data_IF_287179589897
#
_entry.id   IF_287179589897
#
_cell.length_a   1.000
_cell.length_b   1.000
_cell.length_c   1.000
_cell.angle_alpha   90.00
_cell.angle_beta   90.00
_cell.angle_gamma   90.00
#
_symmetry.space_group_name_H-M   'P 1'
#
loop_
_entity.id
_entity.type
_entity.pdbx_description
1 polymer ?
#
# COMPACT_ATOMS: atom_id res chain seq x y z
N UNK A 1 -20.40 42.24 16.78
CA UNK A 1 -19.49 41.96 16.08
C UNK A 1 -19.14 40.66 16.36
N UNK A 2 -19.15 39.43 15.45
CA UNK A 2 -18.73 38.12 14.88
C UNK A 2 -17.59 38.00 14.30
N UNK A 3 -16.38 37.90 14.78
CA UNK A 3 -14.86 37.78 14.06
C UNK A 3 -15.22 36.43 12.62
N UNK A 4 -15.16 37.07 11.84
CA UNK A 4 -15.33 36.15 10.87
C UNK A 4 -13.63 35.27 10.31
N UNK A 5 -13.20 34.27 11.15
CA UNK A 5 -12.41 34.10 10.86
C UNK A 5 -12.18 33.31 9.30
N UNK A 6 -11.52 33.83 8.46
CA UNK A 6 -11.36 33.57 7.24
C UNK A 6 -10.14 32.02 7.25
N UNK A 7 -10.97 31.24 7.04
CA UNK A 7 -10.06 30.17 6.89
C UNK A 7 -9.32 30.11 5.90
N UNK A 8 -8.14 29.89 6.25
CA UNK A 8 -6.99 29.76 5.38
C UNK A 8 -6.94 28.58 3.83
N UNK A 9 -7.00 28.50 3.24
CA UNK A 9 -6.62 27.10 2.22
C UNK A 9 -6.29 25.96 2.82
N UNK A 10 -5.96 25.28 2.91
CA UNK A 10 -4.86 24.47 3.21
C UNK A 10 -4.04 24.51 1.87
N UNK A 11 -2.78 24.30 2.52
CA UNK A 11 -1.57 23.82 1.35
C UNK A 11 -1.47 23.05 0.41
N UNK A 12 -2.17 23.32 -0.73
CA UNK A 12 -2.27 22.80 -2.34
C UNK A 12 -0.93 21.56 -2.00
N UNK A 13 -1.22 20.26 -2.09
CA UNK A 13 -0.20 19.35 -2.21
C UNK A 13 0.28 19.63 -3.66
N UNK A 14 1.38 20.08 -4.04
CA UNK A 14 2.08 20.67 -5.35
C UNK A 14 1.99 19.69 -6.36
N UNK A 15 1.46 19.56 -7.41
CA UNK A 15 1.60 18.49 -8.68
C UNK A 15 2.32 17.09 -8.45
N UNK A 16 3.27 16.84 -7.36
CA UNK A 16 3.35 15.44 -7.07
C UNK A 16 3.48 14.94 -5.92
N UNK A 17 2.29 15.55 -4.65
CA UNK A 17 2.03 15.29 -3.47
C UNK A 17 3.43 15.50 -2.26
N UNK A 18 4.27 16.12 -3.13
CA UNK A 18 5.16 17.23 -1.96
C UNK A 18 4.81 18.43 -1.16
N UNK A 19 5.02 17.90 0.38
CA UNK A 19 4.64 18.72 1.03
C UNK A 19 6.13 19.53 2.21
N UNK A 20 6.85 20.33 1.59
CA UNK A 20 8.29 20.75 2.17
C UNK A 20 7.99 22.12 3.43
N UNK A 21 8.85 21.88 4.25
CA UNK A 21 9.30 22.74 5.50
C UNK A 21 8.16 22.72 6.33
N UNK A 22 8.50 23.22 7.88
CA UNK A 22 7.88 22.35 8.68
C UNK A 22 6.13 23.10 9.13
N UNK A 23 5.95 24.78 8.64
CA UNK A 23 4.78 25.01 8.79
C UNK A 23 3.81 24.12 8.05
N UNK A 24 4.17 24.24 6.86
CA UNK A 24 3.47 23.60 5.67
C UNK A 24 3.33 21.99 6.01
N UNK A 25 3.98 21.21 6.90
CA UNK A 25 4.13 19.89 7.29
C UNK A 25 3.19 19.88 8.70
N UNK A 26 3.15 20.77 9.62
CA UNK A 26 2.33 20.88 10.68
C UNK A 26 0.50 21.21 10.18
N UNK A 27 0.55 22.24 9.44
CA UNK A 27 -0.72 22.67 8.70
C UNK A 27 -1.31 21.19 7.99
N UNK A 28 -0.71 20.77 7.43
CA UNK A 28 -1.44 19.20 6.81
C UNK A 28 -1.63 17.92 7.47
N UNK A 29 -0.88 17.92 8.78
CA UNK A 29 -1.19 17.28 9.88
C UNK A 29 -2.34 17.86 10.66
N UNK A 30 -2.76 18.95 10.70
CA UNK A 30 -3.70 19.87 11.27
C UNK A 30 -4.73 19.96 10.64
N UNK A 31 -4.77 19.66 9.49
CA UNK A 31 -5.79 19.54 8.47
C UNK A 31 -6.57 18.31 7.77
N UNK A 32 -5.85 17.47 9.02
CA UNK A 32 -6.40 16.23 8.21
C UNK A 32 -6.00 15.54 7.10
N UNK A 33 -5.11 16.18 6.55
CA UNK A 33 -4.34 15.58 5.12
C UNK A 33 -4.13 14.22 5.15
N UNK A 34 -4.40 13.86 3.70
CA UNK A 34 -3.83 12.13 3.62
C UNK A 34 -2.33 12.60 3.63
N UNK A 35 -1.58 11.89 4.75
CA UNK A 35 0.24 11.45 4.64
C UNK A 35 0.26 10.09 4.12
N UNK A 36 1.11 9.96 3.21
CA UNK A 36 1.50 8.95 3.34
C UNK A 36 3.05 8.63 4.02
N UNK A 37 3.81 9.64 3.93
CA UNK A 37 4.85 9.05 4.93
C UNK A 37 5.72 10.68 5.49
N UNK A 38 6.30 10.70 6.15
CA UNK A 38 7.03 12.33 6.54
C UNK A 38 8.62 11.48 7.09
N UNK A 39 9.49 12.44 6.02
CA UNK A 39 11.07 12.40 5.74
C UNK A 39 11.36 13.48 7.21
N UNK A 40 11.65 13.16 7.87
CA UNK A 40 12.79 13.95 9.00
C UNK A 40 14.19 13.79 8.70
N UNK A 41 14.95 14.66 8.96
CA UNK A 41 16.48 14.77 9.03
C UNK A 41 16.97 13.74 10.12
N UNK A 42 17.78 12.95 10.24
CA UNK A 42 18.49 12.36 11.07
C UNK A 42 19.58 13.11 11.68
N UNK A 43 19.64 13.17 13.29
CA UNK A 43 20.27 13.57 14.19
C UNK A 43 20.05 14.93 14.48
N UNK A 44 18.91 15.48 14.66
CA UNK A 44 18.56 16.82 14.37
C UNK A 44 17.92 16.95 16.31
N UNK A 45 17.85 17.49 17.13
CA UNK A 45 17.32 17.84 18.03
C UNK A 45 16.63 18.99 18.37
N UNK A 46 15.67 19.21 17.32
CA UNK A 46 14.91 20.21 17.06
C UNK A 46 13.41 20.09 17.78
N UNK A 47 13.17 21.04 18.73
CA UNK A 47 11.55 20.70 19.27
C UNK A 47 10.58 20.89 18.30
N UNK A 48 10.57 21.70 16.91
CA UNK A 48 9.64 21.51 16.09
C UNK A 48 9.62 20.30 15.71
N UNK A 49 10.29 19.90 14.91
CA UNK A 49 10.82 18.25 14.70
C UNK A 49 10.18 17.22 15.48
N UNK A 50 10.85 17.21 17.11
CA UNK A 50 10.35 16.41 17.89
C UNK A 50 8.38 16.49 17.62
N UNK A 51 7.59 17.34 17.66
CA UNK A 51 6.32 17.69 17.88
C UNK A 51 5.94 17.24 16.59
N UNK A 52 6.52 17.81 15.14
CA UNK A 52 5.80 17.03 14.41
C UNK A 52 5.99 15.42 14.17
N UNK A 53 7.13 14.69 14.55
CA UNK A 53 6.66 13.27 14.63
C UNK A 53 5.93 13.12 15.87
N UNK A 54 5.30 13.62 16.87
CA UNK A 54 4.54 13.46 17.76
C UNK A 54 3.49 13.42 17.31
N UNK A 55 2.85 14.30 16.23
CA UNK A 55 1.53 14.77 15.69
C UNK A 55 1.49 13.24 14.74
N UNK A 56 2.61 13.20 13.53
CA UNK A 56 2.69 12.24 12.38
C UNK A 56 2.08 10.99 13.52
N UNK A 57 2.90 10.78 14.60
CA UNK A 57 2.95 8.97 15.28
C UNK A 57 1.47 8.98 15.60
N UNK A 58 0.31 9.96 16.31
CA UNK A 58 -0.35 10.10 17.03
C UNK A 58 -2.01 9.89 15.74
N UNK A 59 -1.64 10.44 14.07
CA UNK A 59 -2.28 10.40 13.36
C UNK A 59 -1.98 9.25 12.76
N UNK A 60 -0.67 8.25 12.72
CA UNK A 60 -0.86 6.80 12.31
C UNK A 60 0.35 6.97 11.07
N UNK A 61 1.02 8.49 10.78
CA UNK A 61 1.25 8.53 9.95
C UNK A 61 3.25 8.00 10.19
N UNK A 62 3.62 7.39 8.67
CA UNK A 62 4.49 6.79 8.72
C UNK A 62 6.15 8.13 9.12
N UNK A 63 7.43 8.02 9.74
CA UNK A 63 8.02 8.74 10.05
C UNK A 63 9.18 8.19 9.85
N UNK A 64 10.33 8.74 9.23
CA UNK A 64 11.46 7.74 8.31
C UNK A 64 12.56 9.25 8.41
N UNK A 65 13.65 8.79 9.18
CA UNK A 65 14.76 9.54 9.58
C UNK A 65 15.86 9.30 8.62
N UNK A 66 15.84 10.19 7.64
CA UNK A 66 16.81 10.64 6.50
C UNK A 66 17.76 11.26 6.56
N UNK A 67 18.89 11.23 6.18
CA UNK A 67 19.94 11.92 5.61
C UNK A 67 19.88 12.71 4.88
N UNK A 68 20.32 14.10 4.96
CA UNK A 68 19.96 15.30 4.58
C UNK A 68 19.95 15.14 3.41
N UNK A 69 21.55 14.74 2.61
CA UNK A 69 21.57 14.61 1.20
C UNK A 69 20.19 14.32 0.61
N UNK A 70 19.38 12.87 1.09
CA UNK A 70 18.06 12.60 0.39
C UNK A 70 17.56 13.49 0.43
N UNK A 71 16.58 14.47 1.26
CA UNK A 71 15.89 15.38 1.57
C UNK A 71 16.64 16.79 0.36
N UNK A 72 17.32 16.74 0.70
CA UNK A 72 17.88 18.18 -0.51
C UNK A 72 18.11 17.61 -2.11
N UNK A 73 17.85 15.72 -2.15
CA UNK A 73 17.65 15.48 -3.43
C UNK A 73 16.20 15.20 -3.33
N UNK A 74 14.75 15.06 -2.58
CA UNK A 74 13.81 14.79 -3.05
C UNK A 74 13.12 16.27 -3.14
N UNK A 75 13.79 17.44 -2.13
CA UNK A 75 13.10 18.64 -2.30
C UNK A 75 13.52 19.48 -3.88
N UNK A 76 12.02 20.29 -4.31
CA UNK A 76 12.05 21.18 -5.52
C UNK A 76 12.48 22.55 -5.09
N UNK A 77 12.00 22.90 -3.90
CA UNK A 77 11.89 24.50 -3.56
C UNK A 77 13.04 24.55 -3.01
N UNK A 78 14.25 23.54 -2.43
CA UNK A 78 15.85 23.44 -1.84
C UNK A 78 15.24 24.42 -0.46
N UNK A 79 13.85 24.04 0.28
CA UNK A 79 13.70 24.86 1.61
C UNK A 79 12.73 24.05 2.45
N UNK A 80 13.32 22.71 2.02
CA UNK A 80 12.46 21.91 3.07
C UNK A 80 12.92 21.93 4.62
N UNK A 81 13.32 22.67 5.41
CA UNK A 81 13.65 23.02 6.37
C UNK A 81 13.55 21.66 7.39
N UNK A 82 14.10 20.49 6.59
CA UNK A 82 15.12 19.55 7.00
C UNK A 82 13.53 18.32 7.05
N UNK A 83 12.23 18.83 6.66
CA UNK A 83 11.02 17.88 6.94
C UNK A 83 10.53 18.28 5.51
N UNK A 84 10.54 16.90 4.82
CA UNK A 84 9.13 16.45 3.89
C UNK A 84 8.04 15.63 4.06
N UNK A 85 6.84 15.99 3.98
CA UNK A 85 5.97 15.13 3.52
C UNK A 85 5.98 14.29 2.52
N UNK A 86 5.06 13.35 2.19
CA UNK A 86 4.27 13.19 0.44
C UNK A 86 2.95 12.53 1.11
N UNK A 87 2.15 13.33 0.50
CA UNK A 87 0.86 13.26 0.94
C UNK A 87 0.39 11.84 -0.10
N UNK A 88 -0.57 11.24 0.25
CA UNK A 88 -1.00 10.68 -0.15
C UNK A 88 -2.41 10.20 -1.33
N UNK A 89 -2.50 10.16 -2.12
CA UNK A 89 -3.86 10.62 -3.08
C UNK A 89 -4.90 9.62 -2.76
N UNK A 90 -5.39 9.37 -1.74
CA UNK A 90 -6.30 8.64 -0.95
C UNK A 90 -6.34 8.30 0.36
N UNK A 91 -7.01 8.02 1.18
CA UNK A 91 -6.93 7.90 2.34
C UNK A 91 -6.97 6.24 2.49
N UNK A 92 -6.37 5.41 3.39
CA UNK A 92 -6.36 4.34 4.00
C UNK A 92 -7.53 3.70 4.65
N UNK A 93 -7.92 2.47 4.22
CA UNK A 93 -9.23 2.21 5.01
C UNK A 93 -8.56 1.02 6.33
N UNK A 94 -9.56 0.53 7.05
CA UNK A 94 -9.37 -0.83 7.63
C UNK A 94 -9.54 -1.57 6.63
N UNK A 95 -8.88 -3.01 7.03
CA UNK A 95 -9.48 -4.47 6.38
C UNK A 95 -10.62 -4.59 6.58
N UNK A 96 -10.90 -4.68 8.08
CA UNK A 96 -12.40 -4.63 8.21
C UNK A 96 -13.50 -4.38 7.06
N UNK A 97 -13.23 -2.88 6.99
CA UNK A 97 -14.20 -1.99 6.02
C UNK A 97 -14.03 -2.74 4.44
N UNK A 98 -13.18 -3.29 3.70
CA UNK A 98 -12.91 -3.66 2.63
C UNK A 98 -13.38 -5.32 2.46
N UNK A 99 -13.90 -6.09 4.24
CA UNK A 99 -13.96 -7.45 4.25
C UNK A 99 -16.29 -7.11 4.21
N UNK A 100 -16.40 -6.10 4.90
CA UNK A 100 -17.65 -5.31 5.32
C UNK A 100 -18.23 -4.80 3.75
N UNK A 101 -17.31 -4.62 2.67
CA UNK A 101 -18.13 -4.20 2.09
C UNK A 101 -18.21 -5.23 0.47
N UNK A 102 -17.36 -6.17 0.88
CA UNK A 102 -17.76 -7.48 0.01
C UNK A 102 -18.70 -8.17 0.12
N UNK A 103 -18.91 -8.49 1.74
CA UNK A 103 -20.36 -9.12 2.57
C UNK A 103 -21.57 -8.48 1.64
N UNK A 104 -21.45 -6.92 1.78
CA UNK A 104 -22.49 -5.97 1.33
C UNK A 104 -22.65 -6.39 -0.37
N UNK A 105 -21.70 -6.13 -0.56
CA UNK A 105 -22.28 -6.96 -2.35
C UNK A 105 -22.89 -8.86 -2.02
N UNK A 106 -22.63 -9.48 -1.13
CA UNK A 106 -23.04 -10.82 -1.10
C UNK A 106 -21.85 -11.74 -1.97
N UNK A 107 -20.66 -10.65 -2.33
CA UNK A 107 -19.48 -11.57 -3.16
C UNK A 107 -18.47 -12.13 -1.86
N UNK A 108 -18.04 -13.52 -2.51
CA UNK A 108 -17.31 -13.67 -1.71
C UNK A 108 -15.31 -13.23 -2.12
N UNK A 109 -14.87 -12.45 -0.86
CA UNK A 109 -13.99 -11.51 -0.92
C UNK A 109 -12.63 -12.29 -1.59
N UNK A 110 -12.11 -11.48 -2.62
CA UNK A 110 -11.23 -11.45 -3.12
C UNK A 110 -10.05 -10.38 -3.01
N UNK A 111 -9.37 -10.33 -2.22
CA UNK A 111 -8.08 -9.25 -1.61
C UNK A 111 -6.82 -9.79 -2.55
N UNK A 112 -5.91 -8.80 -2.31
CA UNK A 112 -4.92 -8.51 -3.09
C UNK A 112 -3.52 -8.15 -1.61
N UNK A 113 -2.63 -8.94 -1.31
CA UNK A 113 -1.74 -8.32 0.07
C UNK A 113 -0.39 -8.51 -0.51
N UNK A 114 -0.10 -7.39 -0.96
CA UNK A 114 1.54 -7.19 -1.47
C UNK A 114 2.58 -7.38 -0.47
N UNK A 115 3.72 -7.95 -0.35
CA UNK A 115 4.45 -8.14 0.61
C UNK A 115 6.14 -7.43 0.46
N UNK A 116 6.17 -6.71 0.59
CA UNK A 116 7.50 -6.30 0.40
C UNK A 116 7.85 -5.37 -1.43
N UNK A 117 6.49 -4.99 -2.03
CA UNK A 117 6.40 -4.39 -3.17
C UNK A 117 6.94 -2.76 -2.82
N UNK A 118 7.77 -2.11 -2.76
CA UNK A 118 9.05 -0.78 -2.67
C UNK A 118 8.77 0.25 -3.98
N UNK A 119 8.57 -0.81 -5.30
CA UNK A 119 8.36 0.09 -6.48
C UNK A 119 6.61 0.40 -7.09
N UNK A 120 6.38 1.97 -6.59
CA UNK A 120 5.52 2.51 -6.95
C UNK A 120 4.92 2.21 -8.33
N UNK A 121 5.77 1.78 -9.33
CA UNK A 121 5.18 1.22 -10.77
C UNK A 121 4.57 -0.18 -10.77
N UNK A 122 5.30 -0.49 -9.66
CA UNK A 122 4.61 -2.14 -9.38
C UNK A 122 3.23 -2.02 -8.60
N UNK A 123 3.19 -1.39 -7.56
CA UNK A 123 1.89 -1.49 -6.99
C UNK A 123 1.16 -0.53 -7.47
N UNK A 124 1.05 0.25 -8.30
CA UNK A 124 0.35 1.12 -9.46
C UNK A 124 0.04 0.13 -10.07
N UNK A 125 0.41 -0.91 -10.84
CA UNK A 125 -0.07 -1.74 -11.76
C UNK A 125 -0.81 -3.24 -11.38
N UNK A 126 0.03 -3.23 -10.19
CA UNK A 126 -0.74 -4.31 -8.94
C UNK A 126 -2.50 -3.93 -9.07
N UNK A 127 -2.43 -2.39 -8.67
CA UNK A 127 -3.67 -1.54 -7.99
C UNK A 127 -4.59 -1.44 -9.36
N UNK A 128 -4.10 -1.45 -10.63
CA UNK A 128 -5.06 -1.33 -11.49
C UNK A 128 -5.49 -3.08 -11.92
N UNK A 129 -4.74 -3.78 -11.77
CA UNK A 129 -5.13 -5.01 -12.43
C UNK A 129 -6.26 -5.46 -11.04
N UNK A 130 -5.77 -5.19 -9.85
CA UNK A 130 -6.95 -5.75 -9.13
C UNK A 130 -8.25 -5.37 -8.76
N UNK A 131 -8.13 -3.70 -9.39
CA UNK A 131 -9.41 -3.10 -9.71
C UNK A 131 -10.00 -4.03 -11.31
N UNK A 132 -9.57 -3.91 -11.89
CA UNK A 132 -10.33 -3.94 -13.22
C UNK A 132 -10.46 -5.67 -12.78
N UNK A 133 -10.02 -6.55 -12.08
CA UNK A 133 -10.38 -8.14 -11.93
C UNK A 133 -11.23 -8.18 -10.93
N UNK A 134 -11.89 -7.09 -10.13
CA UNK A 134 -13.06 -7.13 -8.86
C UNK A 134 -12.26 -7.63 -8.32
N UNK A 135 -11.30 -7.49 -7.64
CA UNK A 135 -10.95 -7.38 -6.55
C UNK A 135 -11.49 -6.46 -5.18
N UNK A 136 -11.80 -6.70 -3.99
CA UNK A 136 -12.42 -6.00 -3.03
C UNK A 136 -11.32 -4.94 -2.46
N UNK A 137 -10.42 -5.31 -2.10
CA UNK A 137 -9.26 -4.14 -1.88
C UNK A 137 -7.79 -4.68 -1.67
N UNK A 138 -6.51 -3.84 -1.39
CA UNK A 138 -5.47 -4.34 -1.37
C UNK A 138 -4.90 -4.05 -0.37
N UNK A 139 -4.26 -4.68 0.52
CA UNK A 139 -3.50 -4.44 1.61
C UNK A 139 -1.73 -4.27 1.50
N UNK A 140 -1.14 -3.32 2.08
CA UNK A 140 0.22 -3.16 1.95
C UNK A 140 1.03 -3.22 3.58
N UNK A 141 1.78 -3.28 4.38
CA UNK A 141 2.68 -2.84 5.22
C UNK A 141 2.34 -2.03 5.37
N UNK A 142 2.84 -0.97 6.10
CA UNK A 142 3.21 0.29 6.62
C UNK A 142 5.02 1.12 6.36
N UNK A 143 6.06 -0.13 6.29
CA UNK A 143 7.20 -0.53 6.34
C UNK A 143 7.49 -1.26 5.12
N UNK A 144 8.55 -1.10 4.09
CA UNK A 144 9.28 -1.53 3.05
C UNK A 144 8.49 -2.16 1.89
N UNK A 145 7.14 -0.92 1.68
CA UNK A 145 6.51 -0.94 0.76
C UNK A 145 6.29 0.53 0.17
N UNK A 146 5.78 0.90 -1.31
CA UNK A 146 5.26 2.25 -1.92
C UNK A 146 4.33 1.69 -1.06
N UNK A 147 4.10 3.34 -1.10
CA UNK A 147 2.34 4.05 -0.31
C UNK A 147 1.53 4.50 -1.86
N UNK A 148 0.64 4.94 -1.15
CA UNK A 148 -0.21 6.08 -2.06
C UNK A 148 -0.01 7.32 -2.46
N UNK A 149 1.52 7.33 -3.14
CA UNK A 149 1.66 8.72 -3.29
C UNK A 149 1.09 8.75 -4.88
N UNK A 150 1.32 9.95 -5.42
CA UNK A 150 1.25 10.28 -6.98
C UNK A 150 2.06 9.65 -7.96
N UNK A 151 2.95 9.26 -7.83
CA UNK A 151 3.52 8.08 -9.18
C UNK A 151 2.14 6.93 -9.12
N UNK A 152 1.85 5.96 -7.63
CA UNK A 152 0.90 5.06 -7.55
C UNK A 152 -0.45 5.60 -8.55
N UNK A 153 -0.80 6.83 -7.82
CA UNK A 153 -1.89 7.66 -8.81
C UNK A 153 -1.94 7.34 -10.18
N UNK A 154 -0.85 8.00 -10.73
CA UNK A 154 -0.65 8.37 -11.97
C UNK A 154 -0.45 6.78 -12.63
N UNK A 155 0.11 5.80 -12.15
CA UNK A 155 0.44 4.64 -12.41
C UNK A 155 -0.89 3.44 -12.78
N UNK A 156 -1.51 3.78 -11.65
CA UNK A 156 -2.82 2.96 -11.28
C UNK A 156 -4.12 3.24 -12.46
N UNK A 157 -3.62 4.66 -13.54
CA UNK A 157 -4.68 5.02 -14.50
C UNK A 157 -5.74 5.08 -13.64
N UNK A 158 -6.00 5.43 -12.18
CA UNK A 158 -7.21 6.34 -11.58
C UNK A 158 -7.65 4.75 -10.75
N UNK A 159 -7.32 3.56 -10.86
CA UNK A 159 -7.89 2.40 -9.92
C UNK A 159 -8.13 2.76 -8.80
N UNK A 160 -6.76 3.24 -8.15
CA UNK A 160 -6.55 3.97 -6.27
C UNK A 160 -7.78 4.87 -5.70
N UNK A 161 -8.60 5.30 -7.16
CA UNK A 161 -10.03 6.01 -7.07
C UNK A 161 -11.34 5.03 -6.49
N UNK A 162 -10.71 3.58 -6.77
CA UNK A 162 -12.08 2.64 -6.91
C UNK A 162 -11.90 1.79 -5.60
N UNK A 163 -10.43 1.09 -6.27
CA UNK A 163 -10.34 0.26 -4.99
C UNK A 163 -9.88 0.80 -3.77
N UNK A 164 -9.87 0.06 -2.77
CA UNK A 164 -10.14 0.30 -1.45
C UNK A 164 -8.45 0.12 -0.78
N UNK A 165 -7.34 0.45 -0.25
CA UNK A 165 -6.26 0.14 0.34
C UNK A 165 -6.25 0.05 1.63
N UNK A 166 -6.07 -0.74 2.57
CA UNK A 166 -5.73 -0.79 3.52
C UNK A 166 -4.06 -1.10 4.27
N UNK A 167 -3.38 0.02 4.90
CA UNK A 167 -2.31 -0.06 5.42
C UNK A 167 -2.06 -0.19 6.61
N UNK A 168 -0.95 -1.47 7.08
CA UNK A 168 -1.20 -2.25 8.47
C UNK A 168 -0.10 -2.66 9.04
N UNK A 169 0.50 -2.05 10.07
CA UNK A 169 1.28 -2.59 11.00
C UNK A 169 2.31 -3.80 10.76
N UNK A 170 1.25 -4.86 10.36
CA UNK A 170 1.69 -6.10 10.36
C UNK A 170 0.73 -7.15 9.94
N UNK A 171 1.72 -7.29 8.51
CA UNK A 171 1.13 -8.74 7.64
C UNK A 171 0.92 -9.84 8.81
N UNK A 172 1.34 -10.54 8.72
CA UNK A 172 1.02 -11.55 9.55
C UNK A 172 -0.06 -11.86 10.71
N UNK A 173 0.07 -11.12 11.56
CA UNK A 173 -1.21 -10.69 12.18
C UNK A 173 -2.89 -10.51 11.10
N UNK A 174 -2.49 -9.89 10.09
CA UNK A 174 -3.48 -9.65 9.28
C UNK A 174 -4.13 -10.46 8.60
N UNK A 175 -3.32 -11.78 8.08
CA UNK A 175 -3.14 -12.99 7.24
C UNK A 175 -3.98 -13.99 8.62
N UNK A 176 -3.27 -14.05 9.94
CA UNK A 176 -3.97 -14.95 10.66
C UNK A 176 -5.68 -14.58 11.50
N UNK A 177 -6.02 -13.03 11.06
CA UNK A 177 -7.53 -12.93 11.36
C UNK A 177 -7.95 -12.91 10.22
N UNK A 178 -7.66 -12.51 8.57
CA UNK A 178 -8.21 -12.76 7.52
C UNK A 178 -8.70 -14.23 7.65
N UNK A 179 -8.17 -15.24 7.87
CA UNK A 179 -7.89 -16.61 8.38
C UNK A 179 -9.19 -17.21 8.93
N UNK A 180 -8.80 -16.89 10.36
CA UNK A 180 -10.43 -16.85 11.23
C UNK A 180 -11.65 -16.07 10.86
N UNK A 181 -11.88 -15.20 9.81
CA UNK A 181 -12.81 -14.82 9.14
C UNK A 181 -13.26 -15.87 7.94
N UNK A 182 -12.58 -17.08 7.82
CA UNK A 182 -12.42 -17.76 6.68
C UNK A 182 -12.06 -17.47 5.50
N UNK A 183 -11.31 -16.41 5.26
CA UNK A 183 -10.40 -16.52 3.97
C UNK A 183 -9.48 -17.01 3.80
N UNK A 184 -9.08 -17.94 2.49
CA UNK A 184 -8.03 -18.31 2.51
C UNK A 184 -6.75 -17.79 1.84
N UNK A 185 -5.48 -18.32 2.21
CA UNK A 185 -4.66 -17.78 1.94
C UNK A 185 -3.76 -17.88 0.73
N UNK A 186 -2.89 -17.59 -0.51
CA UNK A 186 -2.86 -17.98 -1.70
C UNK A 186 -1.66 -17.65 -1.87
N UNK A 187 -0.01 -17.76 -0.88
CA UNK A 187 1.26 -17.08 -0.90
C UNK A 187 1.78 -17.48 -2.61
N UNK A 188 2.42 -16.73 -3.50
CA UNK A 188 3.35 -17.06 -4.65
C UNK A 188 4.41 -17.22 -4.32
N UNK A 189 4.97 -18.13 -4.99
CA UNK A 189 6.27 -18.73 -4.47
C UNK A 189 7.06 -19.22 -6.21
N UNK A 190 8.03 -19.14 -6.20
CA UNK A 190 8.65 -19.68 -7.31
C UNK A 190 9.14 -20.79 -7.10
N UNK A 191 8.69 -22.36 -7.76
CA UNK A 191 8.99 -23.70 -7.30
C UNK A 191 8.06 -24.27 -6.56
N UNK A 192 6.80 -23.83 -6.16
CA UNK A 192 5.86 -24.28 -5.34
C UNK A 192 5.68 -25.32 -5.95
N UNK A 193 5.00 -26.66 -4.84
CA UNK A 193 4.63 -28.00 -5.59
C UNK A 193 3.17 -28.25 -6.03
N UNK A 194 2.40 -27.06 -5.56
CA UNK A 194 0.87 -26.71 -6.26
C UNK A 194 1.26 -25.80 -7.57
N UNK A 195 0.29 -26.21 -8.71
CA UNK A 195 0.27 -25.01 -9.95
C UNK A 195 -0.96 -24.07 -9.48
N UNK A 196 -0.50 -22.92 -10.06
CA UNK A 196 -1.97 -21.92 -9.26
C UNK A 196 -3.24 -22.67 -10.34
N UNK A 197 -3.12 -22.93 -11.62
CA UNK A 197 -4.34 -23.57 -12.14
C UNK A 197 -4.90 -24.87 -11.63
N UNK A 198 -4.38 -25.71 -10.60
CA UNK A 198 -4.78 -26.95 -9.38
C UNK A 198 -5.62 -25.97 -8.10
N UNK A 199 -5.14 -24.49 -8.05
CA UNK A 199 -5.76 -24.25 -6.72
C UNK A 199 -7.27 -24.10 -7.01
N UNK A 200 -8.02 -24.22 -5.69
CA UNK A 200 -9.30 -23.71 -6.08
C UNK A 200 -9.06 -22.08 -5.22
N UNK A 201 -9.43 -21.07 -6.45
CA UNK A 201 -9.78 -19.74 -5.90
C UNK A 201 -11.28 -19.09 -6.18
N UNK A 202 -12.18 -20.07 -5.89
CA UNK A 202 -13.46 -19.79 -6.05
C UNK A 202 -14.32 -19.31 -5.03
N UNK A 203 -13.99 -19.38 -3.83
CA UNK A 203 -14.06 -18.84 -2.20
C UNK A 203 -13.43 -17.65 -2.01
N UNK A 204 -13.83 -17.37 -0.46
CA UNK A 204 -13.15 -16.30 0.24
C UNK A 204 -11.98 -16.59 -0.14
N UNK A 205 -10.75 -15.41 -0.99
CA UNK A 205 -9.48 -15.68 -0.59
C UNK A 205 -8.53 -14.62 -0.81
N UNK A 206 -7.12 -14.28 -0.66
CA UNK A 206 -6.18 -13.42 -0.30
C UNK A 206 -4.95 -14.15 -0.84
N UNK A 207 -4.50 -13.18 -2.19
CA UNK A 207 -3.27 -13.83 -2.89
C UNK A 207 -2.75 -12.55 -2.60
N UNK A 208 -1.45 -13.57 -2.03
CA UNK A 208 -0.26 -12.61 -1.38
C UNK A 208 0.58 -12.56 -2.64
N UNK A 209 1.34 -11.51 -2.81
CA UNK A 209 2.23 -11.14 -3.76
C UNK A 209 3.67 -10.17 -3.28
N UNK A 210 4.43 -11.26 -3.86
CA UNK A 210 5.99 -10.97 -3.15
C UNK A 210 6.64 -10.13 -3.72
N UNK A 211 7.96 -9.55 -3.45
CA UNK A 211 9.09 -8.43 -4.30
C UNK A 211 9.44 -9.49 -4.88
N UNK A 212 9.81 -8.73 -6.20
CA UNK A 212 10.22 -9.45 -7.40
C UNK A 212 12.08 -10.48 -6.85
N UNK A 213 12.77 -9.72 -6.18
CA UNK A 213 14.13 -10.22 -5.52
C UNK A 213 13.28 -11.39 -4.81
N UNK A 214 13.53 -10.96 -3.57
CA UNK A 214 13.28 -12.06 -2.49
C UNK A 214 12.22 -13.12 -2.22
N UNK A 215 10.98 -12.13 -3.15
CA UNK A 215 9.72 -13.29 -3.07
C UNK A 215 8.99 -12.53 -1.95
N UNK A 216 7.61 -13.60 -1.28
CA UNK A 216 7.49 -13.18 0.43
C UNK A 216 8.36 -13.34 1.21
N UNK A 217 8.30 -12.41 2.52
CA UNK A 217 9.12 -12.73 3.87
C UNK A 217 8.95 -13.96 4.18
N UNK A 218 9.81 -14.66 4.92
CA UNK A 218 9.94 -16.26 5.13
C UNK A 218 8.33 -16.26 6.38
N UNK A 219 8.29 -15.47 6.90
CA UNK A 219 6.88 -15.34 8.31
C UNK A 219 5.68 -15.12 7.61
N UNK A 220 5.49 -14.25 6.34
CA UNK A 220 4.40 -14.07 5.53
C UNK A 220 3.90 -15.28 4.77
N UNK A 221 5.28 -15.95 4.00
CA UNK A 221 5.02 -17.07 4.01
C UNK A 221 4.30 -18.53 4.19
N UNK A 222 5.14 -18.67 5.82
CA UNK A 222 5.17 -19.36 6.65
C UNK A 222 3.33 -19.23 7.44
N UNK A 223 2.56 -18.07 7.07
CA UNK A 223 1.64 -18.17 7.40
C UNK A 223 0.56 -18.13 5.88
N UNK A 224 0.66 -18.59 4.92
CA UNK A 224 -0.28 -18.79 3.47
C UNK A 224 -0.73 -20.28 4.38
N UNK A 225 -2.04 -20.40 3.39
CA UNK A 225 -2.72 -21.76 3.58
C UNK A 225 -2.25 -22.72 2.26
N UNK A 226 -1.91 -22.03 1.41
CA UNK A 226 -1.37 -22.44 0.33
C UNK A 226 -0.15 -21.42 0.02
N UNK A 227 0.74 -22.34 -0.68
CA UNK A 227 2.20 -21.94 -1.64
C UNK A 227 1.54 -22.28 -3.41
N UNK A 228 1.29 -21.13 -4.23
CA UNK A 228 1.39 -21.79 -5.62
C UNK A 228 2.21 -21.11 -6.44
N UNK A 229 2.67 -21.48 -7.64
CA UNK A 229 3.55 -21.49 -8.69
C UNK A 229 2.68 -21.30 -9.52
N UNK A 230 3.07 -20.08 -10.37
CA UNK A 230 2.86 -20.17 -12.33
C UNK A 230 4.12 -20.71 -12.97
N UNK A 231 3.49 -21.62 -13.71
CA UNK A 231 4.35 -22.77 -14.28
C UNK A 231 5.15 -21.83 -15.50
N UNK A 232 6.44 -22.21 -15.50
CA UNK A 232 7.06 -21.17 -15.86
C UNK A 232 8.29 -22.44 -16.81
N UNK A 233 8.01 -21.96 -18.34
CA UNK A 233 8.60 -22.71 -19.30
C UNK A 233 10.22 -22.39 -19.95
N UNK A 234 10.46 -21.20 -19.83
CA UNK A 234 11.54 -20.41 -19.91
C UNK A 234 12.71 -21.00 -19.02
N UNK A 235 13.93 -20.11 -19.08
CA UNK A 235 15.04 -20.21 -18.38
C UNK A 235 15.15 -19.20 -17.13
N UNK A 236 13.90 -18.35 -17.24
CA UNK A 236 14.24 -17.15 -16.31
C UNK A 236 12.95 -17.88 -15.53
N UNK A 237 12.96 -17.98 -14.10
CA UNK A 237 12.53 -18.26 -13.06
C UNK A 237 11.31 -17.32 -12.47
N UNK A 238 11.30 -16.36 -12.43
CA UNK A 238 10.39 -15.63 -12.38
C UNK A 238 9.80 -14.72 -13.08
N UNK A 239 8.56 -13.90 -12.88
CA UNK A 239 8.13 -12.87 -13.18
C UNK A 239 8.44 -11.47 -12.54
N UNK A 240 8.21 -10.31 -13.54
CA UNK A 240 8.02 -9.13 -12.87
C UNK A 240 6.60 -9.07 -11.49
N UNK A 241 6.46 -8.81 -10.42
CA UNK A 241 5.66 -8.91 -9.64
C UNK A 241 4.11 -8.23 -10.31
N UNK A 242 3.80 -7.27 -10.61
CA UNK A 242 2.50 -7.14 -11.62
C UNK A 242 2.32 -7.78 -11.72
N UNK A 243 2.85 -8.59 -13.45
CA UNK A 243 2.66 -9.53 -14.11
C UNK A 243 2.36 -10.64 -13.82
N UNK A 244 2.99 -11.50 -12.62
CA UNK A 244 2.26 -12.27 -11.82
C UNK A 244 1.21 -12.25 -10.82
N UNK A 245 0.59 -11.03 -10.60
CA UNK A 245 -0.54 -10.72 -10.00
C UNK A 245 -1.44 -10.43 -10.97
N UNK A 246 -1.44 -10.12 -12.19
CA UNK A 246 -2.55 -10.37 -12.84
C UNK A 246 -2.76 -11.93 -13.27
N UNK A 247 -1.90 -12.44 -13.61
CA UNK A 247 -2.12 -13.99 -13.79
C UNK A 247 -3.06 -14.48 -12.82
N UNK A 248 -2.35 -14.25 -11.59
CA UNK A 248 -3.12 -15.20 -10.25
C UNK A 248 -4.78 -14.27 -10.52
N UNK A 249 -4.96 -13.32 -10.58
CA UNK A 249 -6.19 -12.59 -10.48
C UNK A 249 -6.96 -12.94 -11.22
N UNK A 250 -6.39 -13.25 -12.55
CA UNK A 250 -7.64 -13.14 -13.33
C UNK A 250 -8.14 -14.90 -13.92
N UNK A 251 -6.84 -16.02 -13.20
CA UNK A 251 -7.14 -16.85 -12.80
C UNK A 251 -8.14 -17.12 -11.92
N UNK A 252 -8.53 -16.39 -10.81
CA UNK A 252 -9.19 -15.95 -10.11
C UNK A 252 -10.74 -15.86 -10.66
N UNK A 253 -10.53 -14.92 -11.06
CA UNK A 253 -11.74 -14.55 -12.07
C UNK A 253 -11.90 -15.36 -13.13
N UNK A 254 -11.70 -16.05 -13.98
CA UNK A 254 -11.90 -17.59 -14.97
C UNK A 254 -12.61 -18.72 -13.92
N UNK A 255 -12.39 -18.69 -12.88
CA UNK A 255 -12.67 -19.69 -12.01
C UNK A 255 -14.34 -19.10 -11.13
N UNK A 256 -14.56 -17.90 -10.80
CA UNK A 256 -15.23 -17.54 -10.52
C UNK A 256 -16.87 -16.93 -11.43
N UNK A 257 -16.08 -17.32 -12.24
CA UNK A 257 -17.46 -16.53 -13.54
C UNK A 257 -18.21 -17.83 -13.91
N UNK A 258 -17.46 -19.13 -13.43
CA UNK A 258 -18.38 -20.51 -14.00
C UNK A 258 -17.73 -21.34 -14.75
#
# INVERSE_FOLDING_TARGET
MRDNETRRPAPQAEADGLIEGRNAVIEALRAGTAIDKIYLAKGETDKTLGHIASRAREAGVVVVEADRRKLDAMSRTHSHQRVIALAAVREYVSVQSILDAAAAKGEPPLLVVCDEISDPHNLGAILRTAECAGAHGLIIPKRRSAGLTAIVGKTSAGAVSYLPVARVANLTSVLKDLKKQGVWIFGTAAGASTDLYSADLKGPAAIVIGSEGDGMSRLVAENCDFLVSIPMKGHISSLNASAAAAILLYEAVRQRRG
#
